data_IF_379815772373
#
_entry.id   IF_379815772373
#
_cell.length_a   1.000
_cell.length_b   1.000
_cell.length_c   1.000
_cell.angle_alpha   90.00
_cell.angle_beta   90.00
_cell.angle_gamma   90.00
#
_symmetry.space_group_name_H-M   'P 1'
#
loop_
_entity.id
_entity.type
_entity.pdbx_description
1 polymer ?
#
# COMPACT_ATOMS: atom_id res chain seq x y z
N UNK A 1 -10.00 3.34 -22.80
CA UNK A 1 -9.11 3.54 -21.29
C UNK A 1 -7.95 2.62 -20.90
N UNK A 2 -6.91 3.00 -20.93
CA UNK A 2 -5.84 2.25 -20.87
C UNK A 2 -5.97 1.70 -19.40
N UNK A 3 -6.25 0.81 -18.75
CA UNK A 3 -5.94 -0.04 -17.55
C UNK A 3 -4.23 -0.31 -17.22
N UNK A 4 -3.51 -0.48 -18.69
CA UNK A 4 -2.04 -0.66 -18.96
C UNK A 4 -1.14 0.20 -18.19
N UNK A 5 -1.65 1.45 -17.80
CA UNK A 5 -0.74 2.27 -17.00
C UNK A 5 -0.98 2.53 -15.31
N UNK A 6 -1.55 1.37 -14.83
CA UNK A 6 -1.83 1.77 -13.16
C UNK A 6 -1.13 0.28 -12.55
N UNK A 7 -0.63 -0.64 -13.35
CA UNK A 7 -0.06 -1.37 -12.82
C UNK A 7 1.68 -0.71 -12.34
N UNK A 8 2.10 -0.16 -12.33
CA UNK A 8 3.37 0.21 -11.74
C UNK A 8 3.08 1.22 -10.56
N UNK A 9 1.86 1.64 -10.55
CA UNK A 9 1.20 2.50 -9.13
C UNK A 9 1.23 0.92 -7.98
N UNK A 10 1.96 1.93 -6.94
CA UNK A 10 1.81 1.26 -5.93
C UNK A 10 0.83 0.69 -5.16
N UNK A 11 -0.45 1.13 -5.33
CA UNK A 11 -1.91 0.92 -4.97
C UNK A 11 -2.08 -0.48 -5.51
N UNK A 12 -1.81 -0.71 -6.91
CA UNK A 12 -2.41 -2.13 -7.42
C UNK A 12 -1.41 -2.68 -7.27
N UNK A 13 -0.26 -2.85 -6.94
CA UNK A 13 0.41 -3.73 -6.67
C UNK A 13 0.37 -4.94 -4.76
N UNK A 14 -0.33 -3.48 -4.39
CA UNK A 14 -0.68 -3.61 -2.73
C UNK A 14 -1.75 -4.13 -2.81
N UNK A 15 -2.58 -4.27 -3.90
CA UNK A 15 -3.69 -4.68 -3.58
C UNK A 15 -3.73 -6.33 -4.75
N UNK A 16 -2.85 -6.42 -5.03
CA UNK A 16 -2.68 -7.87 -6.11
C UNK A 16 -2.33 -8.43 -4.93
N UNK A 17 -0.97 -8.06 -4.48
CA UNK A 17 0.04 -8.99 -3.50
C UNK A 17 -1.04 -9.65 -2.30
N UNK A 18 -1.83 -8.72 -1.46
CA UNK A 18 -2.99 -8.85 -0.34
C UNK A 18 -3.92 -9.71 -1.11
N UNK A 19 -4.61 -9.82 -2.25
CA UNK A 19 -5.46 -10.40 -2.42
C UNK A 19 -5.28 -11.78 -2.58
N UNK A 20 -3.54 -12.04 -3.55
CA UNK A 20 -3.37 -13.41 -4.07
C UNK A 20 -3.19 -13.92 -2.17
N UNK A 21 -2.65 -13.03 -0.79
CA UNK A 21 -2.33 -13.96 -0.03
C UNK A 21 -3.41 -13.83 1.16
N UNK A 22 -4.45 -13.07 1.45
CA UNK A 22 -5.26 -12.90 2.71
C UNK A 22 -6.79 -12.40 1.83
N UNK A 23 -6.65 -12.94 0.46
CA UNK A 23 -8.34 -12.34 0.50
C UNK A 23 -8.56 -11.14 -0.30
N UNK A 24 -9.65 -10.77 -0.97
CA UNK A 24 -10.03 -9.85 -1.78
C UNK A 24 -10.83 -8.26 -0.25
N UNK A 25 -11.42 -9.21 0.44
CA UNK A 25 -12.18 -8.13 1.51
C UNK A 25 -11.03 -7.49 2.38
N UNK A 26 -9.65 -8.52 2.48
CA UNK A 26 -8.11 -7.76 3.35
C UNK A 26 -7.57 -6.74 2.79
N UNK A 27 -7.67 -7.34 1.13
CA UNK A 27 -6.72 -6.41 0.02
C UNK A 27 -7.67 -4.35 -0.29
N UNK A 28 -8.96 -4.88 -0.61
CA UNK A 28 -9.83 -3.45 0.10
C UNK A 28 -9.49 -2.72 0.97
N UNK A 29 -9.53 -3.17 2.41
CA UNK A 29 -9.23 -2.74 3.18
C UNK A 29 -7.36 -1.84 3.66
N UNK A 30 -6.50 -2.56 3.65
CA UNK A 30 -5.34 -2.26 3.43
C UNK A 30 -4.99 -1.09 2.09
N UNK A 31 -5.63 -1.10 1.03
CA UNK A 31 -5.94 -0.65 0.23
C UNK A 31 -6.45 1.07 0.14
N UNK A 32 -8.07 1.02 1.28
CA UNK A 32 -8.14 1.78 1.56
C UNK A 32 -7.69 2.73 2.69
N UNK A 33 -7.22 2.01 3.63
CA UNK A 33 -6.58 2.92 4.17
C UNK A 33 -5.01 3.52 3.97
N UNK A 34 -4.37 2.69 2.80
CA UNK A 34 -3.22 3.19 2.52
C UNK A 34 -3.52 4.94 1.72
N UNK A 35 -4.67 4.80 0.97
CA UNK A 35 -5.36 5.88 0.18
C UNK A 35 -5.78 7.17 1.44
N UNK A 36 -6.83 6.86 2.98
CA UNK A 36 -6.71 7.86 3.93
C UNK A 36 -5.91 8.27 3.91
N UNK A 37 -4.35 7.87 4.32
CA UNK A 37 -3.32 8.34 4.80
C UNK A 37 -2.26 8.86 3.96
N UNK A 38 -2.59 8.67 2.86
CA UNK A 38 -1.78 9.45 1.63
C UNK A 38 -2.91 10.66 1.63
N UNK A 39 -4.13 10.71 1.26
CA UNK A 39 -4.96 11.70 1.19
C UNK A 39 -4.62 12.95 2.65
N UNK A 40 -4.64 12.22 3.55
CA UNK A 40 -4.10 13.13 4.60
C UNK A 40 -3.17 13.85 5.21
N UNK A 41 -2.26 13.28 4.59
CA UNK A 41 -0.62 13.99 4.62
C UNK A 41 -0.86 14.65 3.72
N UNK A 42 -1.39 15.23 2.52
CA UNK A 42 -1.39 15.80 1.34
C UNK A 42 -2.35 17.12 1.68
N UNK A 43 -3.24 16.67 2.55
CA UNK A 43 -4.15 18.04 3.17
C UNK A 43 -3.61 18.71 4.26
N UNK A 44 -2.98 17.93 5.15
CA UNK A 44 -2.22 18.52 6.51
C UNK A 44 -1.17 18.92 6.00
N UNK A 45 0.26 18.84 5.09
CA UNK A 45 1.12 19.52 5.12
C UNK A 45 0.78 19.86 3.45
N UNK A 46 0.12 20.37 2.71
CA UNK A 46 0.31 21.15 1.41
C UNK A 46 1.43 20.90 0.75
N UNK A 47 1.86 19.87 0.84
CA UNK A 47 2.88 19.15 0.06
C UNK A 47 2.55 17.78 -0.84
N UNK A 48 2.85 18.14 -1.91
CA UNK A 48 2.89 16.89 -3.48
C UNK A 48 3.28 15.81 -2.87
N UNK A 49 2.17 15.05 -3.41
CA UNK A 49 2.06 13.77 -2.98
C UNK A 49 3.10 12.64 -3.41
N UNK A 50 3.96 12.30 -2.29
CA UNK A 50 4.56 11.47 -2.73
C UNK A 50 4.49 9.82 -2.48
N UNK A 51 4.86 9.17 -3.67
CA UNK A 51 5.05 7.69 -3.34
C UNK A 51 5.71 7.07 -2.36
N UNK A 52 4.89 5.83 -1.52
CA UNK A 52 5.88 5.15 -0.26
C UNK A 52 6.83 4.40 -0.61
N UNK A 53 8.45 4.99 -0.84
CA UNK A 53 9.38 4.07 -1.21
C UNK A 53 9.37 2.77 0.05
N UNK A 54 9.15 1.65 -0.81
CA UNK A 54 9.05 0.08 -0.39
C UNK A 54 10.48 -0.32 -1.08
N UNK A 55 11.27 0.42 -0.18
CA UNK A 55 12.69 -0.14 0.20
C UNK A 55 12.44 -1.01 1.36
N UNK A 56 12.65 -2.49 0.92
CA UNK A 56 11.80 -3.44 1.82
C UNK A 56 12.43 -3.27 3.54
N UNK A 57 12.04 -2.91 4.19
CA UNK A 57 11.73 -2.35 5.21
C UNK A 57 12.13 -4.33 5.46
N UNK A 58 13.07 -4.83 5.96
CA UNK A 58 13.22 -6.07 6.66
C UNK A 58 12.44 -6.29 7.37
N UNK A 59 11.83 -7.36 7.13
CA UNK A 59 11.10 -8.15 8.23
C UNK A 59 11.93 -8.47 9.53
N UNK A 60 12.07 -7.63 10.45
CA UNK A 60 12.10 -7.96 11.73
C UNK A 60 11.47 -9.08 12.13
N UNK A 61 11.53 -10.07 11.73
CA UNK A 61 10.49 -11.07 12.42
C UNK A 61 11.22 -11.17 14.28
N UNK A 62 9.74 -10.36 14.74
CA UNK A 62 9.78 -11.00 16.18
C UNK A 62 10.09 -12.46 16.66
N UNK A 63 11.40 -12.87 16.47
CA UNK A 63 11.22 -14.28 17.33
C UNK A 63 10.55 -14.53 18.73
N UNK A 64 9.75 -14.90 18.45
CA UNK A 64 8.82 -15.65 19.44
C UNK A 64 9.99 -17.03 20.15
N UNK A 65 9.94 -16.74 21.63
CA UNK A 65 10.50 -17.86 22.41
C UNK A 65 9.98 -18.63 22.80
N UNK A 66 10.45 -20.31 22.53
CA UNK A 66 10.51 -21.53 22.94
C UNK A 66 11.01 -21.83 23.69
#
# INVERSE_FOLDING_TARGET
MRHEALHFRHVVQLYERLKATKGHGVAIGAVARHLAEATYWVLTTKSAYREPNHTKCSTVVSSRKG
#
